data_IF_387172365805
#
_entry.id   IF_387172365805
#
_cell.length_a   1.000
_cell.length_b   1.000
_cell.length_c   1.000
_cell.angle_alpha   90.00
_cell.angle_beta   90.00
_cell.angle_gamma   90.00
#
_symmetry.space_group_name_H-M   'P 1'
#
loop_
_entity.id
_entity.type
_entity.pdbx_description
1 polymer ?
#
# COMPACT_ATOMS: atom_id res chain seq x y z
N UNK A 1 5.69 -8.03 -2.79
CA UNK A 1 6.18 -6.75 -3.64
C UNK A 1 6.52 -6.54 -1.94
N UNK A 2 7.83 -5.80 -1.93
CA UNK A 2 7.74 -5.18 -0.26
C UNK A 2 7.87 -4.02 -0.72
N UNK A 3 7.35 -3.00 -0.14
CA UNK A 3 7.16 -1.48 -0.11
C UNK A 3 7.70 -1.22 1.93
N UNK A 4 8.00 0.11 1.33
CA UNK A 4 8.14 0.85 3.06
C UNK A 4 7.57 2.47 2.76
N UNK A 5 6.56 2.49 3.90
CA UNK A 5 5.88 3.53 4.32
C UNK A 5 6.51 3.52 6.00
N UNK A 6 7.01 4.94 5.68
CA UNK A 6 7.68 5.73 7.04
C UNK A 6 8.75 4.33 7.57
N UNK A 7 8.77 3.89 8.48
CA UNK A 7 9.42 3.35 9.25
C UNK A 7 8.94 1.55 9.23
N UNK A 8 7.69 1.47 8.55
CA UNK A 8 7.50 0.11 8.63
C UNK A 8 7.55 -0.46 7.30
N UNK A 9 7.81 -2.04 7.06
CA UNK A 9 7.68 -2.48 6.08
C UNK A 9 6.48 -2.87 5.45
N UNK A 10 5.67 -3.18 4.51
CA UNK A 10 5.08 -3.93 3.52
C UNK A 10 5.02 -4.86 2.78
N UNK A 11 4.32 -6.06 2.86
CA UNK A 11 4.08 -7.38 1.86
C UNK A 11 2.81 -7.04 0.88
N UNK A 12 2.94 -6.31 -0.30
CA UNK A 12 2.18 -6.70 -1.12
C UNK A 12 1.61 -7.84 -2.01
N UNK A 13 0.69 -8.53 -1.90
CA UNK A 13 0.73 -9.77 -2.66
C UNK A 13 1.05 -9.82 -4.70
N UNK A 14 1.79 -10.52 -4.40
CA UNK A 14 2.74 -10.00 -6.08
C UNK A 14 1.80 -10.36 -7.22
N UNK A 15 0.74 -11.33 -6.90
CA UNK A 15 -0.49 -11.61 -7.79
C UNK A 15 -1.14 -10.42 -8.23
N UNK A 16 -1.28 -9.32 -7.27
CA UNK A 16 -2.05 -8.00 -7.46
C UNK A 16 -1.62 -7.16 -8.22
N UNK A 17 -0.11 -6.73 -8.22
CA UNK A 17 0.24 -6.24 -8.53
C UNK A 17 0.31 -5.74 -9.82
N UNK A 18 0.10 -4.85 -10.44
CA UNK A 18 -0.04 -4.69 -11.83
C UNK A 18 1.28 -3.50 -12.43
N UNK A 19 1.38 -2.83 -11.88
CA UNK A 19 2.65 -2.25 -12.37
C UNK A 19 3.00 -0.83 -11.01
N UNK A 20 3.93 -0.24 -11.10
CA UNK A 20 4.38 1.10 -9.79
C UNK A 20 5.18 2.14 -10.79
N UNK A 21 4.70 2.83 -10.61
CA UNK A 21 4.89 4.12 -10.91
C UNK A 21 5.35 5.25 -10.12
N UNK A 22 6.53 6.38 -10.43
CA UNK A 22 6.74 7.86 -10.35
C UNK A 22 5.97 8.75 -10.24
N UNK A 23 4.95 9.21 -10.02
CA UNK A 23 3.48 9.73 -10.61
C UNK A 23 4.26 11.02 -9.96
N UNK A 24 3.63 12.33 -11.32
CA UNK A 24 3.91 13.84 -11.24
C UNK A 24 2.81 14.20 -10.17
N UNK A 25 2.90 15.52 -9.66
CA UNK A 25 1.92 15.88 -8.89
C UNK A 25 0.64 16.29 -10.02
N UNK A 26 0.68 16.63 -11.48
CA UNK A 26 -0.43 16.98 -11.95
C UNK A 26 -1.46 15.91 -12.34
N UNK A 27 -0.70 14.45 -11.92
CA UNK A 27 -1.60 12.92 -11.98
C UNK A 27 -2.47 13.16 -10.67
N UNK A 28 -2.34 13.82 -9.64
CA UNK A 28 -3.66 14.16 -8.79
C UNK A 28 -4.51 14.26 -8.72
N UNK A 29 -5.48 13.87 -8.11
CA UNK A 29 -6.86 15.12 -8.58
C UNK A 29 -7.10 14.16 -6.95
N UNK A 30 -8.56 15.70 -6.71
CA UNK A 30 -9.09 15.57 -5.80
C UNK A 30 -10.54 15.42 -6.06
N UNK A 31 -11.30 14.01 -6.31
CA UNK A 31 -12.94 14.46 -6.47
C UNK A 31 -14.09 14.29 -4.97
N UNK A 32 -14.61 15.10 -5.25
CA UNK A 32 -15.49 15.40 -4.20
C UNK A 32 -16.19 14.06 -3.79
N UNK A 33 -16.48 13.11 -4.33
CA UNK A 33 -17.29 11.86 -3.78
C UNK A 33 -16.13 10.43 -3.31
N UNK A 34 -15.05 10.80 -4.24
CA UNK A 34 -13.85 9.41 -4.14
C UNK A 34 -12.26 9.80 -3.26
N UNK A 35 -12.63 10.96 -3.39
CA UNK A 35 -11.39 11.03 -2.00
C UNK A 35 -10.61 11.54 -3.54
N UNK A 36 -8.87 11.11 -3.01
CA UNK A 36 -8.19 11.44 -3.55
C UNK A 36 -7.44 10.38 -5.12
N UNK A 37 -7.29 10.64 -5.99
CA UNK A 37 -7.22 9.88 -7.30
C UNK A 37 -6.07 10.04 -8.10
N UNK A 38 -5.53 9.08 -8.88
CA UNK A 38 -4.69 9.59 -9.68
C UNK A 38 -4.93 9.30 -10.77
N UNK A 39 -4.60 10.06 -11.86
CA UNK A 39 -4.67 9.88 -13.83
C UNK A 39 -3.68 9.11 -13.90
N UNK A 40 -4.14 7.79 -14.42
CA UNK A 40 -3.14 7.17 -15.19
C UNK A 40 -3.80 6.80 -16.68
N UNK A 41 -3.71 6.81 -18.01
CA UNK A 41 -3.52 6.84 -19.34
C UNK A 41 -5.61 7.07 -19.66
N UNK A 42 -5.59 7.86 -18.74
CA UNK A 42 -6.93 8.50 -19.47
C UNK A 42 -7.81 7.92 -18.35
N UNK A 43 -7.57 6.95 -16.92
CA UNK A 43 -8.15 6.42 -16.01
C UNK A 43 -8.04 7.40 -14.97
N UNK A 44 -8.95 7.22 -14.18
CA UNK A 44 -8.96 7.88 -12.73
C UNK A 44 -9.27 6.48 -11.48
N UNK A 45 -7.80 6.33 -10.78
CA UNK A 45 -7.89 4.87 -10.25
C UNK A 45 -7.66 5.94 -8.45
N UNK A 46 -8.71 5.59 -7.50
CA UNK A 46 -8.79 5.58 -6.48
C UNK A 46 -7.30 5.64 -5.80
N UNK A 47 -6.79 6.30 -4.87
CA UNK A 47 -5.34 6.38 -4.02
C UNK A 47 -5.52 5.86 -2.68
N UNK A 48 -5.17 4.94 -2.37
CA UNK A 48 -4.74 4.75 -0.75
C UNK A 48 -3.49 5.19 -0.31
N UNK A 49 -3.56 5.89 0.49
CA UNK A 49 -2.21 6.74 1.33
C UNK A 49 -2.41 5.59 2.87
N UNK A 50 -1.00 4.50 2.44
CA UNK A 50 -1.01 3.23 3.74
C UNK A 50 -0.22 3.99 4.63
N UNK A 51 0.40 5.03 4.46
CA UNK A 51 0.54 5.72 6.26
C UNK A 51 -0.90 6.43 6.65
N UNK A 52 -1.68 6.72 6.03
CA UNK A 52 -2.84 7.25 6.61
C UNK A 52 -3.33 6.33 6.98
N UNK A 53 -3.49 5.24 6.35
CA UNK A 53 -4.59 4.06 6.67
C UNK A 53 -4.39 3.06 7.96
N UNK A 54 -2.37 3.14 7.79
CA UNK A 54 -2.64 2.57 8.97
C UNK A 54 -1.84 3.24 10.46
N UNK A 55 -2.14 4.66 10.51
CA UNK A 55 -1.64 5.79 11.09
C UNK A 55 -0.13 5.58 11.74
N UNK A 56 0.56 6.00 10.56
CA UNK A 56 1.91 5.82 10.68
C UNK A 56 2.08 7.50 10.43
N UNK A 57 3.03 8.05 11.49
CA UNK A 57 2.83 9.34 11.81
C UNK A 57 4.77 9.64 10.89
N UNK A 58 4.77 10.65 9.90
CA UNK A 58 6.26 10.96 9.89
C UNK A 58 6.33 12.07 10.42
N UNK A 59 7.84 12.53 10.40
CA UNK A 59 8.44 13.91 11.24
C UNK A 59 8.77 14.26 10.22
N UNK A 60 8.35 13.62 8.78
CA UNK A 60 8.85 14.57 7.29
C UNK A 60 7.47 14.49 6.68
N UNK A 61 6.49 15.49 6.37
CA UNK A 61 5.66 15.16 5.43
C UNK A 61 6.59 15.27 3.94
N UNK A 62 6.74 14.04 2.98
CA UNK A 62 7.27 13.97 1.72
C UNK A 62 6.20 14.23 1.01
N UNK A 63 6.36 15.10 0.09
CA UNK A 63 5.38 15.87 -0.86
C UNK A 63 5.06 14.05 -1.86
N UNK A 64 3.65 14.55 -2.12
CA UNK A 64 3.28 13.18 -3.19
C UNK A 64 4.42 13.06 -4.34
N UNK A 65 4.81 14.21 -4.69
CA UNK A 65 6.20 14.09 -5.77
C UNK A 65 7.44 12.95 -5.57
N UNK A 66 7.23 13.05 -4.20
CA UNK A 66 8.87 11.96 -3.63
C UNK A 66 7.89 10.67 -3.80
N UNK A 67 7.09 10.31 -3.85
CA UNK A 67 6.27 8.80 -3.51
C UNK A 67 5.93 7.82 -4.80
N UNK A 68 6.02 6.69 -4.07
CA UNK A 68 5.50 5.91 -5.41
C UNK A 68 4.44 5.51 -5.33
N UNK A 69 3.82 4.96 -6.27
CA UNK A 69 2.38 4.26 -6.70
C UNK A 69 2.46 2.83 -6.83
N UNK A 70 1.79 1.87 -6.31
CA UNK A 70 1.86 0.63 -6.68
C UNK A 70 0.56 0.71 -7.03
N UNK A 71 -0.19 0.45 -8.27
CA UNK A 71 -1.21 0.11 -9.04
C UNK A 71 -1.58 -1.87 -8.59
N UNK A 72 -2.32 -1.86 -7.95
CA UNK A 72 -2.93 -2.74 -7.47
C UNK A 72 -4.57 -3.22 -8.31
N UNK A 73 -4.71 -4.72 -8.16
CA UNK A 73 -5.69 -4.84 -8.89
C UNK A 73 -6.88 -6.26 -7.71
N UNK A 74 -7.67 -5.91 -7.49
CA UNK A 74 -8.39 -6.94 -6.32
C UNK A 74 -9.86 -6.95 -6.54
N UNK A 75 -10.70 -8.18 -6.98
CA UNK A 75 -12.03 -8.65 -7.62
C UNK A 75 -12.23 -7.60 -8.74
N UNK A 76 -11.34 -7.30 -9.94
CA UNK A 76 -11.99 -6.40 -10.79
C UNK A 76 -11.69 -4.73 -10.28
N UNK A 77 -11.38 -4.12 -9.27
CA UNK A 77 -11.03 -3.16 -8.34
C UNK A 77 -9.86 -2.83 -8.78
N UNK A 78 -9.34 -2.00 -9.73
CA UNK A 78 -8.06 -1.31 -9.01
C UNK A 78 -7.64 0.22 -8.43
N UNK A 79 -6.53 0.03 -7.72
CA UNK A 79 -6.32 1.33 -7.31
C UNK A 79 -4.74 1.23 -6.71
N UNK A 80 -4.51 2.92 -6.76
CA UNK A 80 -2.81 3.04 -6.45
C UNK A 80 -2.59 3.42 -4.68
N UNK A 81 -1.40 1.92 -4.40
CA UNK A 81 -0.87 1.99 -3.27
C UNK A 81 -0.07 3.12 -2.92
N UNK A 82 0.35 4.26 -2.08
CA UNK A 82 1.24 5.46 -1.81
C UNK A 82 1.94 4.85 -0.98
N UNK A 83 3.07 4.84 -1.58
CA UNK A 83 4.24 4.34 -0.45
C UNK A 83 5.32 5.01 -1.06
N UNK A 84 6.57 5.03 -0.13
CA UNK A 84 7.68 6.12 0.40
C UNK A 84 8.59 5.54 -0.72
N UNK A 85 9.15 3.96 -0.73
CA UNK A 85 9.73 3.36 -1.42
C UNK A 85 9.33 2.23 -1.85
N UNK A 86 10.07 1.29 -2.97
CA UNK A 86 9.91 -0.09 -3.09
C UNK A 86 11.06 -0.95 -2.65
N UNK A 87 11.01 -1.63 -1.94
CA UNK A 87 12.61 -2.78 -1.55
C UNK A 87 12.54 -3.57 -2.67
N UNK A 88 13.74 -3.84 -2.30
CA UNK A 88 14.64 -5.39 -3.09
C UNK A 88 14.38 -6.52 -2.45
N UNK A 89 14.22 -7.33 -3.45
CA UNK A 89 14.05 -8.62 -2.75
C UNK A 89 15.03 -8.95 -1.77
N UNK A 90 14.51 -8.91 -0.62
CA UNK A 90 15.38 -9.78 1.04
C UNK A 90 14.75 -11.10 0.49
N UNK A 91 15.72 -12.15 1.07
CA UNK A 91 15.12 -13.44 1.32
C UNK A 91 14.30 -13.40 2.34
N UNK A 92 12.97 -13.60 2.31
CA UNK A 92 12.05 -13.77 3.61
C UNK A 92 11.95 -15.32 4.19
N UNK A 93 12.39 -15.12 5.52
CA UNK A 93 11.95 -16.54 5.86
C UNK A 93 10.53 -16.16 6.37
N UNK A 94 10.12 -17.14 5.94
CA UNK A 94 8.24 -17.12 6.51
C UNK A 94 8.46 -18.01 8.04
N UNK A 95 8.13 -16.64 8.70
CA UNK A 95 7.48 -17.40 10.21
C UNK A 95 6.19 -16.85 10.22
N UNK A 96 5.19 -17.65 10.35
CA UNK A 96 4.00 -17.09 10.71
C UNK A 96 3.93 -16.96 11.76
N UNK A 97 3.69 -15.80 12.68
CA UNK A 97 4.04 -14.48 13.94
C UNK A 97 2.30 -15.04 13.69
N UNK A 98 1.90 -16.06 14.49
CA UNK A 98 0.36 -16.18 15.19
C UNK A 98 0.27 -15.45 16.34
N UNK A 99 -1.19 -15.16 16.19
CA UNK A 99 -1.53 -14.31 17.51
C UNK A 99 -1.88 -12.74 17.66
N UNK A 100 -0.43 -12.18 17.59
CA UNK A 100 -1.02 -11.21 17.84
C UNK A 100 -0.88 -9.58 16.52
N UNK A 101 -1.12 -10.10 15.83
CA UNK A 101 -1.16 -9.31 14.70
C UNK A 101 -2.14 -9.64 13.85
N UNK A 102 -3.57 -10.26 14.77
CA UNK A 102 -4.81 -11.29 13.52
C UNK A 102 -5.56 -9.55 13.64
N UNK A 103 -5.28 -8.95 14.44
CA UNK A 103 -6.49 -7.87 14.65
C UNK A 103 -5.99 -6.61 14.17
N UNK A 104 -4.98 -6.56 13.63
CA UNK A 104 -5.12 -5.24 12.60
C UNK A 104 -5.68 -5.03 11.49
N UNK A 105 -7.16 -4.31 11.19
CA UNK A 105 -7.89 -4.34 9.53
C UNK A 105 -6.91 -4.33 8.45
N UNK A 106 -7.17 -4.83 7.45
CA UNK A 106 -5.81 -4.94 6.62
C UNK A 106 -4.88 -5.61 6.16
N UNK A 107 -4.19 -6.11 7.32
CA UNK A 107 -3.14 -7.06 7.31
C UNK A 107 -3.50 -8.58 7.84
N UNK A 108 -3.38 -9.30 6.72
CA UNK A 108 -3.26 -10.78 6.49
C UNK A 108 -2.63 -11.49 7.64
N UNK A 109 -1.05 -10.53 7.98
CA UNK A 109 -0.07 -11.58 9.15
C UNK A 109 1.04 -10.58 9.09
N UNK A 110 2.40 -11.27 9.34
CA UNK A 110 3.33 -10.81 9.30
C UNK A 110 4.64 -11.68 8.81
N UNK A 111 5.69 -11.70 8.24
CA UNK A 111 6.69 -12.05 7.90
C UNK A 111 7.90 -11.79 8.56
N UNK A 112 8.98 -12.20 9.08
CA UNK A 112 10.66 -11.98 9.40
C UNK A 112 11.18 -12.00 8.46
N UNK A 113 11.94 -10.88 8.16
CA UNK A 113 12.64 -10.36 6.74
C UNK A 113 14.30 -11.05 7.53
N UNK A 114 15.22 -11.54 6.12
CA UNK A 114 16.37 -12.10 7.08
C UNK A 114 16.89 -10.67 7.82
N UNK A 115 16.96 -9.79 7.77
CA UNK A 115 17.79 -8.69 8.36
C UNK A 115 17.13 -8.86 9.94
N UNK A 116 16.20 -9.40 10.42
CA UNK A 116 15.17 -9.58 11.67
C UNK A 116 14.19 -8.33 11.54
N UNK A 117 14.31 -7.73 10.82
CA UNK A 117 12.93 -6.78 10.74
C UNK A 117 11.57 -7.60 10.85
N UNK A 118 10.26 -6.84 10.46
CA UNK A 118 8.94 -7.59 10.68
C UNK A 118 8.37 -6.64 9.20
N UNK A 119 7.56 -7.53 8.14
CA UNK A 119 6.96 -6.58 7.11
C UNK A 119 5.69 -7.52 7.26
N UNK A 120 4.26 -6.34 7.32
CA UNK A 120 3.34 -6.88 7.64
C UNK A 120 2.59 -7.09 6.19
N UNK A 121 1.82 -8.22 6.22
CA UNK A 121 1.20 -8.91 4.49
C UNK A 121 0.17 -7.86 4.84
N UNK A 122 -0.32 -7.23 3.28
CA UNK A 122 -1.49 -6.49 3.47
C UNK A 122 -2.87 -7.60 2.55
N UNK A 123 -4.03 -7.49 3.28
CA UNK A 123 -4.68 -8.22 3.10
C UNK A 123 -5.85 -7.49 2.09
N UNK A 124 -5.41 -7.11 0.76
CA UNK A 124 -5.94 -6.25 -0.02
C UNK A 124 -7.48 -6.51 0.15
N UNK A 125 -8.43 -7.23 0.01
CA UNK A 125 -9.51 -7.22 -0.13
C UNK A 125 -10.71 -7.09 0.97
N UNK A 126 -10.15 -7.28 2.32
CA UNK A 126 -10.06 -6.46 3.47
C UNK A 126 -10.06 -5.02 3.80
N UNK A 127 -8.44 -4.38 3.20
CA UNK A 127 -8.14 -2.92 3.30
C UNK A 127 -8.82 -2.17 2.26
N UNK A 128 -9.01 -2.65 1.00
CA UNK A 128 -10.07 -1.96 0.08
C UNK A 128 -11.43 -1.76 0.26
N UNK A 129 -12.15 -2.45 0.97
CA UNK A 129 -13.32 -2.67 1.55
C UNK A 129 -13.63 -1.36 2.39
N UNK A 130 -12.30 -1.61 3.54
CA UNK A 130 -12.25 -0.56 4.77
C UNK A 130 -12.11 0.72 4.25
N UNK A 131 -11.23 1.21 2.86
CA UNK A 131 -11.00 2.05 2.78
C UNK A 131 -11.46 2.94 1.44
N UNK A 132 -12.39 1.97 0.81
CA UNK A 132 -13.06 2.65 -0.55
C UNK A 132 -14.44 1.43 0.18
N UNK A 133 -15.39 1.80 0.64
CA UNK A 133 -16.65 2.03 0.85
C UNK A 133 -17.38 1.88 -0.20
N UNK A 134 -17.62 0.85 -0.74
CA UNK A 134 -18.57 0.50 -2.01
C UNK A 134 -19.75 0.14 -1.35
N UNK A 135 -20.66 0.31 -1.84
CA UNK A 135 -22.37 0.00 -1.28
C UNK A 135 -22.50 -1.31 -2.72
#
# INVERSE_FOLDING_TARGET
MLVQVHNQIFTIPLLSVLESIRPTADQFRTMQKQGEVIEIRGEYLPVLNLGKAFNLESERKKTNEEKLVVIVENNKMRCGLLVDRILDQQQVVIKSMEENFFQIPGIAGATILGDGGVSLILDLPSLLRKSFKTN
#
